data_IF_397216785766
#
_entry.id   IF_397216785766
#
_cell.length_a   1.000
_cell.length_b   1.000
_cell.length_c   1.000
_cell.angle_alpha   90.00
_cell.angle_beta   90.00
_cell.angle_gamma   90.00
#
_symmetry.space_group_name_H-M   'P 1'
#
loop_
_entity.id
_entity.type
_entity.pdbx_description
1 polymer ?
#
# COMPACT_ATOMS: atom_id res chain seq x y z
N UNK A 1 -16.14 -34.45 -17.41
CA UNK A 1 -14.81 -33.42 -17.58
C UNK A 1 -14.51 -32.64 -16.47
N UNK A 2 -13.39 -33.65 -15.57
CA UNK A 2 -12.68 -33.31 -14.93
C UNK A 2 -11.72 -32.00 -14.82
N UNK A 3 -11.74 -30.86 -13.68
CA UNK A 3 -11.28 -29.33 -13.72
C UNK A 3 -10.01 -30.56 -12.56
N UNK A 4 -8.39 -30.39 -12.80
CA UNK A 4 -7.54 -30.64 -12.04
C UNK A 4 -7.48 -29.65 -10.76
N UNK A 5 -7.55 -30.71 -9.58
CA UNK A 5 -7.19 -30.65 -8.34
C UNK A 5 -5.85 -30.63 -8.53
N UNK A 6 -5.52 -28.64 -7.95
CA UNK A 6 -3.94 -28.74 -7.85
C UNK A 6 -3.46 -29.44 -6.78
N UNK A 7 -2.27 -30.59 -6.96
CA UNK A 7 -1.69 -30.79 -5.87
C UNK A 7 -0.98 -30.07 -4.94
N UNK A 8 -1.33 -30.09 -3.91
CA UNK A 8 -0.88 -29.06 -3.01
C UNK A 8 -0.03 -30.28 -1.64
N UNK A 9 -0.26 -31.08 -1.72
CA UNK A 9 0.35 -32.01 -0.73
C UNK A 9 2.02 -32.65 -1.12
N UNK A 10 2.27 -32.81 -2.00
CA UNK A 10 3.94 -32.72 -2.12
C UNK A 10 4.92 -32.07 -1.17
N UNK A 11 5.82 -32.87 -0.96
CA UNK A 11 6.80 -32.43 0.31
C UNK A 11 7.71 -31.45 -0.77
N UNK A 12 7.83 -30.02 -0.33
CA UNK A 12 9.19 -29.67 -0.98
C UNK A 12 10.41 -30.15 -1.40
N UNK A 13 11.10 -30.91 -1.89
CA UNK A 13 12.23 -31.57 -2.46
C UNK A 13 13.06 -30.48 -2.94
N UNK A 14 14.35 -30.18 -1.92
CA UNK A 14 15.46 -29.64 -2.33
C UNK A 14 16.65 -30.57 -2.59
N UNK A 15 16.98 -30.59 -3.84
CA UNK A 15 18.23 -31.29 -4.44
C UNK A 15 19.35 -30.79 -3.76
N UNK A 16 20.08 -30.76 -2.82
CA UNK A 16 21.46 -30.82 -2.58
C UNK A 16 22.34 -30.98 -3.80
N UNK A 17 23.33 -30.08 -4.32
CA UNK A 17 24.57 -30.09 -5.31
C UNK A 17 24.06 -30.86 -6.47
N UNK A 18 22.89 -30.68 -7.00
CA UNK A 18 22.34 -31.08 -8.27
C UNK A 18 22.74 -30.16 -9.52
N UNK A 19 22.72 -30.60 -10.33
CA UNK A 19 23.02 -29.36 -12.04
C UNK A 19 21.61 -29.87 -12.26
N UNK A 20 20.75 -29.89 -11.51
CA UNK A 20 19.30 -30.41 -12.45
C UNK A 20 18.66 -29.06 -12.25
N UNK A 21 18.02 -29.18 -13.64
CA UNK A 21 16.29 -28.76 -14.04
C UNK A 21 15.78 -27.50 -12.87
N UNK A 22 15.62 -26.57 -13.60
CA UNK A 22 14.88 -25.20 -13.38
C UNK A 22 13.67 -25.60 -12.73
N UNK A 23 13.36 -25.79 -11.63
CA UNK A 23 12.02 -25.23 -10.63
C UNK A 23 12.35 -24.08 -9.96
N UNK A 24 11.35 -23.19 -10.32
CA UNK A 24 11.26 -22.35 -10.43
C UNK A 24 10.86 -21.64 -9.26
N UNK A 25 12.26 -21.43 -8.11
CA UNK A 25 11.89 -21.16 -7.01
C UNK A 25 12.00 -19.99 -6.79
N UNK A 26 11.79 -19.07 -5.99
CA UNK A 26 11.19 -17.81 -5.57
C UNK A 26 12.68 -17.29 -5.06
N UNK A 27 12.92 -15.91 -5.63
CA UNK A 27 14.05 -15.76 -4.93
C UNK A 27 14.01 -15.25 -4.04
N UNK A 28 15.41 -15.03 -3.26
CA UNK A 28 15.75 -14.64 -2.16
C UNK A 28 15.91 -13.26 -1.59
N UNK A 29 14.82 -12.65 -1.86
CA UNK A 29 14.92 -10.95 -2.06
C UNK A 29 12.92 -10.93 -0.95
N UNK A 30 13.42 -10.03 0.23
CA UNK A 30 12.66 -9.40 1.36
C UNK A 30 12.41 -8.64 0.75
N UNK A 31 11.16 -8.13 0.73
CA UNK A 31 10.44 -6.79 0.39
C UNK A 31 9.58 -5.98 1.75
N UNK A 32 9.63 -5.02 2.43
CA UNK A 32 8.95 -4.97 3.44
C UNK A 32 8.51 -3.58 2.82
N UNK A 33 8.41 -3.11 1.90
CA UNK A 33 8.02 -1.80 0.77
C UNK A 33 6.27 -1.85 0.98
N UNK A 34 5.54 -1.39 1.03
CA UNK A 34 3.77 -1.90 1.13
C UNK A 34 3.52 -0.84 0.36
N UNK A 35 3.94 -0.16 -0.56
CA UNK A 35 3.60 0.59 -2.00
C UNK A 35 4.48 0.65 -3.36
N UNK A 36 3.80 0.45 -4.39
CA UNK A 36 4.79 0.73 -5.68
C UNK A 36 4.79 2.42 -5.52
N UNK A 37 5.67 3.24 -6.79
CA UNK A 37 5.31 4.31 -7.15
C UNK A 37 3.63 4.64 -8.03
N UNK A 38 3.14 3.65 -8.57
CA UNK A 38 1.49 3.44 -8.89
C UNK A 38 1.16 3.41 -8.35
N UNK A 39 1.01 2.56 -7.53
CA UNK A 39 -0.42 1.81 -6.36
C UNK A 39 -0.03 2.73 -5.11
N UNK A 40 0.90 3.89 -4.85
CA UNK A 40 0.93 4.40 -3.88
C UNK A 40 -0.23 5.45 -3.50
N UNK A 41 -0.59 5.68 -4.60
CA UNK A 41 -1.78 7.28 -4.48
C UNK A 41 -3.23 6.45 -4.46
N UNK A 42 -3.55 5.75 -4.95
CA UNK A 42 -4.96 5.09 -4.87
C UNK A 42 -4.77 3.98 -3.62
N UNK A 43 -3.61 3.36 -3.31
CA UNK A 43 -3.93 2.84 -2.20
C UNK A 43 -3.82 3.31 -0.92
N UNK A 44 -2.54 4.36 -0.88
CA UNK A 44 -3.27 5.42 0.48
C UNK A 44 -3.87 6.51 0.61
N UNK A 45 -4.53 6.44 -0.30
CA UNK A 45 -6.31 7.53 -0.43
C UNK A 45 -7.07 6.76 0.28
N UNK A 46 -7.10 5.06 -0.50
CA UNK A 46 -8.04 4.55 0.24
C UNK A 46 -7.53 4.25 2.10
N UNK A 47 -6.71 4.00 2.51
CA UNK A 47 -6.20 3.79 3.62
C UNK A 47 -6.31 4.92 4.54
N UNK A 48 -6.53 6.66 4.11
CA UNK A 48 -7.00 7.38 4.60
C UNK A 48 -8.72 7.65 4.69
N UNK A 49 -9.23 7.04 3.76
CA UNK A 49 -10.54 7.36 3.85
C UNK A 49 -11.41 5.81 4.83
N UNK A 50 -10.30 4.66 5.23
CA UNK A 50 -11.19 4.03 6.01
C UNK A 50 -11.04 4.86 7.59
N UNK A 51 -9.80 5.83 7.77
CA UNK A 51 -10.12 6.53 8.71
C UNK A 51 -11.45 7.27 9.30
N UNK A 52 -11.83 6.76 10.39
CA UNK A 52 -13.37 7.64 10.85
C UNK A 52 -13.34 9.23 10.62
N UNK A 53 -12.22 9.72 11.02
CA UNK A 53 -11.91 11.36 11.06
C UNK A 53 -11.73 11.77 9.39
N UNK A 54 -11.40 11.25 8.44
CA UNK A 54 -11.04 11.66 6.89
C UNK A 54 -12.56 12.00 6.67
N UNK A 55 -13.14 10.36 6.76
CA UNK A 55 -14.87 10.32 6.40
C UNK A 55 -15.83 11.46 7.03
N UNK A 56 -15.35 11.58 8.69
CA UNK A 56 -16.59 12.81 9.02
C UNK A 56 -16.69 13.39 8.56
N UNK A 57 -14.89 14.43 8.62
CA UNK A 57 -14.97 15.70 7.67
C UNK A 57 -15.40 15.72 6.44
N UNK A 58 -15.51 14.66 5.65
CA UNK A 58 -15.81 14.87 4.56
C UNK A 58 -17.35 15.08 4.19
N UNK A 59 -17.83 14.33 5.00
CA UNK A 59 -19.15 14.57 5.01
C UNK A 59 -19.57 15.87 5.14
N UNK A 60 -19.23 16.40 6.40
CA UNK A 60 -19.08 17.51 6.75
C UNK A 60 -19.04 18.53 5.73
N UNK A 61 -18.10 18.71 5.06
CA UNK A 61 -17.38 19.41 3.94
C UNK A 61 -18.79 19.29 2.55
N UNK A 62 -18.62 18.20 2.23
CA UNK A 62 -20.18 18.10 1.45
C UNK A 62 -20.97 18.51 1.68
N UNK A 63 -22.07 18.26 3.19
CA UNK A 63 -23.24 19.01 4.00
C UNK A 63 -22.49 20.35 3.56
N UNK A 64 -21.97 21.17 3.93
CA UNK A 64 -21.29 22.58 3.91
C UNK A 64 -21.81 23.06 2.62
N UNK A 65 -21.73 22.39 1.51
CA UNK A 65 -21.59 22.69 -0.13
C UNK A 65 -22.76 23.19 -0.33
N UNK A 66 -24.15 22.11 0.28
CA UNK A 66 -25.12 21.91 -0.29
C UNK A 66 -25.76 23.16 0.76
N UNK A 67 -25.44 23.21 2.16
CA UNK A 67 -26.87 23.74 3.51
C UNK A 67 -26.13 25.40 3.41
N UNK A 68 -25.04 25.46 3.54
CA UNK A 68 -24.57 26.55 3.91
C UNK A 68 -24.49 27.93 3.01
N UNK A 69 -25.04 28.55 2.98
CA UNK A 69 -25.10 30.23 1.86
C UNK A 69 -24.08 30.82 2.77
N UNK A 70 -23.71 31.04 4.15
CA UNK A 70 -23.22 32.20 5.04
C UNK A 70 -22.28 32.00 5.44
N UNK A 71 -21.46 30.41 5.24
CA UNK A 71 -20.13 30.21 5.76
C UNK A 71 -19.98 29.81 4.31
N UNK A 72 -18.78 30.14 3.95
CA UNK A 72 -17.86 29.24 2.71
C UNK A 72 -17.38 27.80 2.92
N UNK A 73 -17.41 26.95 1.87
CA UNK A 73 -17.15 25.43 2.54
C UNK A 73 -16.15 25.02 2.08
N UNK A 74 -15.06 26.31 1.82
CA UNK A 74 -13.72 25.76 2.12
C UNK A 74 -12.80 26.03 3.09
N UNK A 75 -13.77 26.53 4.20
CA UNK A 75 -13.27 26.85 5.40
C UNK A 75 -12.96 25.19 6.05
N UNK A 76 -13.89 24.17 5.66
CA UNK A 76 -14.02 22.82 5.84
C UNK A 76 -12.97 22.07 5.41
N UNK A 77 -12.97 22.26 3.64
CA UNK A 77 -12.32 21.89 2.86
C UNK A 77 -10.35 21.88 3.11
N UNK A 78 -10.10 23.08 3.28
CA UNK A 78 -8.72 23.74 3.38
C UNK A 78 -8.40 22.49 4.31
N UNK A 79 -8.69 22.42 5.56
CA UNK A 79 -7.73 21.93 6.88
C UNK A 79 -8.04 20.15 6.37
N UNK A 80 -8.88 19.54 5.68
CA UNK A 80 -8.67 18.68 5.10
C UNK A 80 -8.08 18.43 4.19
N UNK A 81 -8.06 19.06 3.55
CA UNK A 81 -7.00 18.84 1.84
C UNK A 81 -5.09 18.67 3.02
N UNK A 82 -5.02 19.98 3.64
CA UNK A 82 -3.80 19.71 3.87
C UNK A 82 -3.14 18.64 5.24
N UNK A 83 -4.43 17.61 6.06
CA UNK A 83 -4.05 17.17 6.87
C UNK A 83 -3.67 15.77 6.05
N UNK A 84 -5.00 15.78 5.19
CA UNK A 84 -4.43 14.36 4.33
C UNK A 84 -3.42 14.36 3.55
N UNK A 85 -2.93 15.62 2.69
CA UNK A 85 -1.66 15.95 2.13
C UNK A 85 -0.54 15.08 3.14
N UNK A 86 -0.30 16.06 4.07
CA UNK A 86 0.95 15.93 5.02
C UNK A 86 0.88 14.39 5.66
N UNK A 87 -0.45 13.40 5.87
CA UNK A 87 0.11 12.40 5.51
C UNK A 87 0.18 11.03 4.80
N UNK A 88 -0.12 11.34 3.27
CA UNK A 88 0.55 10.97 2.53
C UNK A 88 1.92 11.53 2.42
N UNK A 89 2.07 12.27 2.22
CA UNK A 89 3.43 12.61 2.77
C UNK A 89 4.37 12.19 3.66
N UNK A 90 4.20 11.93 4.77
CA UNK A 90 4.93 11.48 5.50
C UNK A 90 4.68 9.98 5.56
N UNK A 91 3.66 9.01 5.30
CA UNK A 91 3.59 7.75 4.74
C UNK A 91 4.32 7.52 3.05
N UNK A 92 4.70 7.98 2.38
CA UNK A 92 5.55 7.92 1.06
C UNK A 92 6.52 8.21 1.24
N UNK A 93 7.35 9.30 2.13
CA UNK A 93 9.11 9.11 2.78
C UNK A 93 9.28 7.76 4.05
N UNK A 94 8.51 7.50 4.58
CA UNK A 94 8.51 6.36 5.49
C UNK A 94 8.87 5.07 4.69
N UNK A 95 7.90 4.59 3.39
CA UNK A 95 7.83 3.79 2.68
C UNK A 95 9.20 3.62 1.69
N UNK A 96 9.78 5.15 1.42
CA UNK A 96 10.83 5.44 0.58
C UNK A 96 12.07 4.94 1.77
N UNK A 97 11.94 5.41 2.67
CA UNK A 97 13.00 4.97 3.82
C UNK A 97 12.95 3.06 3.86
N UNK A 98 11.94 2.68 3.95
CA UNK A 98 11.75 1.23 4.17
C UNK A 98 12.44 0.89 2.50
N UNK A 99 11.94 0.75 1.29
CA UNK A 99 12.72 0.63 0.08
C UNK A 99 14.24 0.46 -0.28
N UNK A 100 14.97 1.94 0.93
CA UNK A 100 15.91 1.84 0.68
C UNK A 100 17.18 1.21 2.05
N UNK A 101 16.37 0.46 2.93
CA UNK A 101 16.87 -0.81 4.18
C UNK A 101 16.71 -2.29 3.21
N UNK A 102 15.86 -2.30 2.51
CA UNK A 102 15.10 -3.70 1.51
C UNK A 102 16.31 -3.55 0.92
N UNK A 103 16.54 -2.64 -0.31
CA UNK A 103 18.13 -2.73 -0.80
C UNK A 103 19.28 -3.00 -0.55
N UNK A 104 19.66 -2.70 1.20
CA UNK A 104 20.85 -2.62 1.75
C UNK A 104 20.95 -4.35 1.82
N UNK A 105 19.75 -4.75 2.56
CA UNK A 105 19.64 -5.86 3.15
C UNK A 105 19.37 -7.01 2.49
N UNK A 106 19.13 -6.60 0.99
CA UNK A 106 19.04 -7.76 -0.10
C UNK A 106 20.42 -7.75 -1.15
N UNK A 107 21.32 -7.17 -0.38
CA UNK A 107 22.82 -7.03 -1.07
C UNK A 107 23.63 -7.08 -0.20
N UNK A 108 23.40 -7.18 0.88
CA UNK A 108 24.38 -7.76 2.04
C UNK A 108 24.72 -9.38 2.03
N UNK A 109 26.29 -9.95 1.60
CA UNK A 109 27.06 -11.14 1.43
C UNK A 109 27.19 -11.71 2.65
#
# INVERSE_FOLDING_TARGET
>A
MGAGQKKKDDPLRIQIGGIEGRQKQPLNRVTTTKYTWLTFLPLNFYEQFRRAVYFYFLIITIVSFFVNETISPYVSLIPLLFVMVITALKEGLEDLSRSKSDKLVNTAR
#
